data_IF_241200821716
#
_entry.id   IF_241200821716
#
_cell.length_a   1.000
_cell.length_b   1.000
_cell.length_c   1.000
_cell.angle_alpha   90.00
_cell.angle_beta   90.00
_cell.angle_gamma   90.00
#
_symmetry.space_group_name_H-M   'P 1'
#
loop_
_entity.id
_entity.type
_entity.pdbx_description
1 polymer ?
#
# COMPACT_ATOMS: atom_id res chain seq x y z
N UNK A 1 39.70 -38.02 21.42
CA UNK A 1 38.55 -38.66 21.66
C UNK A 1 37.16 -38.56 21.62
N UNK A 2 36.34 -39.29 20.89
CA UNK A 2 35.56 -39.10 19.70
C UNK A 2 34.21 -38.76 19.71
N UNK A 3 33.41 -37.99 18.92
CA UNK A 3 31.85 -38.78 18.87
C UNK A 3 31.64 -38.88 17.27
N UNK A 4 31.62 -39.76 16.54
CA UNK A 4 31.44 -39.62 15.38
C UNK A 4 29.59 -39.93 15.32
N UNK A 5 29.39 -38.98 14.25
CA UNK A 5 28.09 -39.40 13.83
C UNK A 5 28.35 -39.10 12.02
N UNK A 6 27.70 -40.14 11.07
CA UNK A 6 26.60 -41.25 11.15
C UNK A 6 26.25 -41.17 9.81
N UNK A 7 26.95 -41.41 8.52
CA UNK A 7 26.01 -41.76 7.45
C UNK A 7 24.76 -42.28 6.78
N UNK A 8 23.97 -41.76 6.29
CA UNK A 8 23.02 -43.08 6.36
C UNK A 8 22.60 -42.72 4.75
N UNK A 9 22.59 -43.75 3.69
CA UNK A 9 22.65 -43.78 2.81
C UNK A 9 21.17 -43.87 1.88
N UNK A 10 20.49 -43.12 0.70
CA UNK A 10 20.10 -43.61 -0.23
C UNK A 10 18.64 -43.82 0.20
N UNK A 11 17.26 -42.88 -0.58
CA UNK A 11 16.50 -43.34 -1.45
C UNK A 11 16.66 -43.65 -3.20
N UNK A 12 16.17 -44.08 -3.60
CA UNK A 12 16.26 -44.57 -5.10
C UNK A 12 14.99 -43.82 -5.75
N UNK A 13 15.36 -43.43 -7.06
CA UNK A 13 14.62 -42.41 -7.82
C UNK A 13 13.67 -42.60 -8.62
N UNK A 14 12.57 -42.04 -8.46
CA UNK A 14 11.46 -42.43 -9.42
C UNK A 14 11.40 -42.09 -10.87
N UNK A 15 11.20 -42.79 -11.65
CA UNK A 15 11.54 -42.87 -12.94
C UNK A 15 10.05 -42.32 -13.63
N UNK A 16 10.04 -41.07 -14.10
CA UNK A 16 8.87 -40.61 -14.72
C UNK A 16 8.74 -41.45 -16.25
N UNK A 17 7.43 -41.47 -16.40
CA UNK A 17 7.51 -42.64 -18.10
C UNK A 17 7.41 -41.55 -19.06
N UNK A 18 7.83 -41.87 -20.28
CA UNK A 18 7.65 -41.26 -21.31
C UNK A 18 6.65 -41.63 -21.90
N UNK A 19 5.68 -40.01 -22.21
CA UNK A 19 4.38 -40.23 -22.85
C UNK A 19 4.64 -40.03 -24.29
N UNK A 20 4.49 -41.45 -25.36
CA UNK A 20 5.12 -41.50 -26.62
C UNK A 20 4.39 -40.44 -27.78
N UNK A 21 5.06 -39.67 -28.55
CA UNK A 21 4.08 -38.99 -29.30
C UNK A 21 3.56 -39.97 -30.71
N UNK A 22 2.31 -39.36 -30.57
CA UNK A 22 1.12 -39.52 -31.75
C UNK A 22 1.12 -38.50 -32.48
N UNK A 23 1.51 -39.48 -34.04
CA UNK A 23 1.12 -38.50 -35.03
C UNK A 23 -0.52 -38.08 -34.99
N UNK A 24 -0.41 -37.12 -35.65
CA UNK A 24 -1.74 -36.30 -35.77
C UNK A 24 -2.06 -36.70 -37.73
N UNK A 25 -3.16 -37.43 -37.74
CA UNK A 25 -3.46 -37.20 -39.32
C UNK A 25 -4.21 -35.86 -39.69
N UNK A 26 -3.69 -35.16 -40.53
CA UNK A 26 -4.58 -34.25 -40.90
C UNK A 26 -5.69 -34.47 -41.78
N UNK A 27 -6.95 -33.96 -41.72
CA UNK A 27 -8.38 -33.95 -42.09
C UNK A 27 -8.87 -32.99 -42.07
N UNK A 28 -9.09 -32.54 -43.75
CA UNK A 28 -9.53 -31.10 -44.16
C UNK A 28 -10.82 -30.64 -44.22
N UNK A 29 -10.95 -29.39 -43.41
CA UNK A 29 -12.46 -28.41 -43.37
C UNK A 29 -13.97 -28.90 -43.50
N UNK A 30 -14.96 -27.90 -43.01
CA UNK A 30 -16.19 -27.33 -43.08
C UNK A 30 -16.61 -26.91 -42.45
N UNK A 31 -16.98 -25.15 -43.54
CA UNK A 31 -18.20 -24.50 -42.69
C UNK A 31 -18.46 -23.67 -41.11
N UNK A 32 -18.47 -22.67 -41.58
CA UNK A 32 -18.95 -21.21 -40.80
C UNK A 32 -20.56 -21.28 -40.89
N UNK A 33 -21.39 -22.46 -40.07
CA UNK A 33 -22.89 -21.19 -40.20
C UNK A 33 -23.50 -21.34 -38.85
N UNK A 34 -23.93 -20.11 -38.48
CA UNK A 34 -25.16 -18.91 -38.21
C UNK A 34 -25.25 -19.95 -36.07
N UNK A 35 -24.88 -19.42 -35.47
CA UNK A 35 -25.28 -19.42 -34.17
C UNK A 35 -25.93 -17.88 -33.99
N UNK A 36 -26.82 -17.65 -34.22
CA UNK A 36 -28.05 -16.48 -33.72
C UNK A 36 -29.10 -17.52 -33.80
N UNK A 37 -28.93 -17.74 -32.35
CA UNK A 37 -30.38 -17.96 -31.63
C UNK A 37 -30.29 -18.69 -30.11
N UNK A 38 -29.92 -17.54 -29.53
CA UNK A 38 -30.76 -17.48 -27.77
C UNK A 38 -29.78 -16.09 -27.68
N UNK A 39 -30.57 -15.05 -27.28
CA UNK A 39 -30.46 -14.32 -26.70
C UNK A 39 -30.16 -14.25 -25.21
N UNK A 40 -29.05 -13.88 -24.48
CA UNK A 40 -29.06 -13.83 -23.03
C UNK A 40 -27.66 -13.79 -22.56
N UNK A 41 -26.99 -12.31 -23.12
CA UNK A 41 -25.67 -12.09 -22.54
C UNK A 41 -26.08 -11.34 -21.22
N UNK A 42 -25.61 -11.85 -19.53
CA UNK A 42 -25.31 -10.86 -18.97
C UNK A 42 -24.05 -10.52 -19.36
N UNK A 43 -24.19 -9.53 -19.75
CA UNK A 43 -23.32 -8.36 -19.14
C UNK A 43 -23.64 -7.25 -18.32
N UNK A 44 -23.44 -8.55 -17.64
CA UNK A 44 -23.43 -7.73 -16.01
C UNK A 44 -22.30 -7.03 -15.96
N UNK A 45 -22.39 -5.69 -16.02
CA UNK A 45 -21.06 -5.02 -15.87
C UNK A 45 -21.47 -4.72 -14.46
N UNK A 46 -20.68 -5.55 -14.03
CA UNK A 46 -19.43 -5.54 -12.09
C UNK A 46 -19.19 -3.93 -12.66
N UNK A 47 -20.18 -2.93 -12.12
CA UNK A 47 -19.66 -1.46 -11.99
C UNK A 47 -18.69 -1.69 -10.72
N UNK A 48 -17.23 -2.06 -10.58
CA UNK A 48 -16.61 -1.66 -8.90
C UNK A 48 -16.71 0.02 -9.36
N UNK A 49 -17.77 -0.05 -8.52
CA UNK A 49 -17.40 1.12 -7.07
C UNK A 49 -15.94 0.67 -6.87
N UNK A 50 -14.97 1.85 -7.05
CA UNK A 50 -13.49 1.73 -6.01
C UNK A 50 -14.23 2.16 -5.17
N UNK A 51 -14.12 1.50 -4.11
CA UNK A 51 -14.31 2.02 -2.46
C UNK A 51 -12.99 3.00 -2.65
N UNK A 52 -13.24 4.35 -2.65
CA UNK A 52 -12.18 4.87 -2.11
C UNK A 52 -11.83 4.65 -0.95
N UNK A 53 -10.17 4.06 -0.65
CA UNK A 53 -9.86 3.48 0.85
C UNK A 53 -9.67 4.45 1.40
N UNK A 54 -10.82 5.09 1.96
CA UNK A 54 -10.19 6.12 2.91
C UNK A 54 -10.88 5.82 4.23
N UNK A 55 -10.04 6.47 5.38
CA UNK A 55 -10.45 6.48 6.32
C UNK A 55 -10.83 7.72 7.04
N UNK A 56 -12.02 8.05 8.09
CA UNK A 56 -11.82 8.82 8.92
C UNK A 56 -12.22 8.64 10.38
N UNK A 57 -11.65 10.06 11.22
CA UNK A 57 -12.27 9.69 12.40
C UNK A 57 -11.36 10.66 13.45
N UNK A 58 -11.66 10.95 14.47
CA UNK A 58 -11.20 11.97 15.34
C UNK A 58 -9.63 11.59 15.62
N UNK A 59 -9.04 12.39 15.75
CA UNK A 59 -7.27 12.18 16.17
C UNK A 59 -7.34 11.69 17.68
N UNK A 60 -7.01 10.72 18.03
CA UNK A 60 -6.92 10.31 19.42
C UNK A 60 -5.45 10.41 20.56
N UNK A 61 -4.35 10.45 19.34
CA UNK A 61 -2.76 10.37 20.01
C UNK A 61 -1.75 10.87 18.98
N UNK A 62 -1.21 11.63 19.13
CA UNK A 62 0.10 12.26 17.93
C UNK A 62 1.33 11.95 18.83
N UNK A 63 1.64 10.82 17.73
CA UNK A 63 3.01 10.19 18.37
C UNK A 63 4.43 10.90 18.09
N UNK A 64 4.65 11.30 16.97
CA UNK A 64 6.08 11.95 16.34
C UNK A 64 5.53 13.24 15.18
N UNK A 65 6.50 13.63 14.18
CA UNK A 65 6.07 14.98 13.46
C UNK A 65 5.21 14.13 12.06
N UNK A 66 5.04 12.56 11.91
CA UNK A 66 4.39 12.07 10.73
C UNK A 66 3.48 11.14 11.00
N UNK A 67 3.59 10.35 12.37
CA UNK A 67 2.62 9.63 13.15
C UNK A 67 1.58 10.16 13.91
N UNK A 68 0.37 9.25 13.64
CA UNK A 68 -0.81 9.38 15.05
C UNK A 68 -1.62 8.30 14.79
N UNK A 69 -2.90 8.06 15.50
CA UNK A 69 -3.87 7.51 15.75
C UNK A 69 -5.05 7.90 15.41
N UNK A 70 -5.88 7.16 15.15
CA UNK A 70 -7.54 7.79 15.30
C UNK A 70 -8.30 6.68 16.44
N UNK A 71 -9.71 7.36 16.81
CA UNK A 71 -10.36 7.04 17.99
C UNK A 71 -11.11 6.01 17.13
N UNK A 72 -10.58 4.78 18.19
CA UNK A 72 -11.68 3.61 17.18
C UNK A 72 -10.86 3.02 16.14
N UNK A 73 -9.78 3.22 15.68
CA UNK A 73 -8.58 2.99 14.89
C UNK A 73 -7.59 2.29 15.79
N UNK A 74 -7.26 0.57 14.72
CA UNK A 74 -6.05 0.06 15.85
C UNK A 74 -4.45 0.09 15.09
N UNK A 75 -4.53 0.56 14.12
CA UNK A 75 -3.85 0.85 13.38
C UNK A 75 -3.26 2.59 13.52
N UNK A 76 -1.90 3.04 13.39
CA UNK A 76 -1.10 3.86 13.45
C UNK A 76 -1.19 4.38 12.41
N UNK A 77 -1.27 5.81 11.68
CA UNK A 77 -1.29 6.06 10.67
C UNK A 77 0.05 7.10 10.30
N UNK A 78 0.74 6.70 9.60
CA UNK A 78 2.12 7.32 9.17
C UNK A 78 1.34 7.99 7.97
N UNK A 79 1.81 9.72 7.92
CA UNK A 79 1.45 11.00 6.70
C UNK A 79 1.88 10.55 5.40
N UNK A 80 1.35 10.30 4.25
CA UNK A 80 2.00 10.18 3.57
C UNK A 80 3.17 11.08 2.63
N UNK A 81 4.24 11.05 2.18
CA UNK A 81 4.49 12.05 1.62
C UNK A 81 5.82 13.04 2.34
N UNK A 82 5.51 13.07 4.02
CA UNK A 82 6.23 13.62 4.71
C UNK A 82 7.32 12.85 5.13
N UNK A 83 8.40 14.12 4.90
CA UNK A 83 9.66 13.18 6.38
C UNK A 83 9.41 14.42 7.44
N UNK A 84 9.68 13.95 8.19
CA UNK A 84 9.53 14.39 9.26
C UNK A 84 10.66 13.72 10.56
N UNK A 85 11.84 14.52 11.35
CA UNK A 85 12.44 14.00 12.39
C UNK A 85 11.78 13.34 13.60
N UNK A 86 12.54 12.12 13.73
CA UNK A 86 11.70 11.25 14.70
C UNK A 86 11.73 12.33 16.00
N UNK A 87 11.16 12.05 16.95
CA UNK A 87 10.39 12.45 17.87
C UNK A 87 11.68 13.10 18.71
N UNK A 88 12.92 12.13 18.94
CA UNK A 88 14.42 11.92 19.76
C UNK A 88 15.57 12.64 18.78
N UNK A 89 15.50 13.31 17.77
CA UNK A 89 16.74 13.78 16.92
C UNK A 89 16.27 14.90 16.79
N UNK A 90 16.99 15.43 16.42
CA UNK A 90 17.00 17.44 16.28
C UNK A 90 16.22 17.75 15.35
N UNK A 91 15.21 18.70 15.97
CA UNK A 91 14.11 19.02 15.19
C UNK A 91 12.98 18.33 15.44
N UNK A 92 12.70 17.11 15.80
CA UNK A 92 11.57 16.42 16.33
C UNK A 92 10.87 16.48 16.96
N UNK A 93 11.30 16.92 18.56
CA UNK A 93 10.08 17.69 19.31
C UNK A 93 9.60 19.27 18.55
N UNK A 94 10.01 19.73 18.15
CA UNK A 94 9.36 21.00 17.02
C UNK A 94 8.04 20.90 16.09
N UNK A 95 8.96 19.23 15.34
CA UNK A 95 7.71 18.55 13.95
C UNK A 95 6.58 18.29 14.96
N UNK A 96 6.95 17.05 15.70
CA UNK A 96 5.63 16.40 17.55
C UNK A 96 5.23 17.49 17.21
N UNK A 97 5.26 18.50 17.64
CA UNK A 97 4.61 19.79 18.90
C UNK A 97 3.26 20.52 17.05
N UNK A 98 4.45 20.74 16.43
CA UNK A 98 3.35 21.53 15.41
C UNK A 98 2.51 20.68 14.55
N UNK A 99 2.83 19.47 14.56
CA UNK A 99 1.49 18.09 14.27
C UNK A 99 0.29 18.14 14.97
N UNK A 100 0.76 17.90 16.53
CA UNK A 100 0.31 18.05 17.65
C UNK A 100 -0.83 19.36 17.31
N UNK A 101 -0.20 20.49 17.28
CA UNK A 101 -0.78 21.54 17.46
C UNK A 101 -2.24 21.94 15.99
N UNK A 102 -1.68 21.34 15.16
CA UNK A 102 -2.62 21.49 14.18
C UNK A 102 -3.98 20.02 14.05
N UNK A 103 -3.69 18.64 14.76
CA UNK A 103 -4.49 17.92 14.34
C UNK A 103 -5.23 17.12 15.47
N UNK A 104 -4.68 17.76 16.88
CA UNK A 104 -4.86 17.14 18.43
C UNK A 104 -6.65 17.32 18.47
N UNK A 105 -7.09 16.37 18.89
CA UNK A 105 -8.92 16.54 18.88
C UNK A 105 -9.93 16.70 18.20
N UNK A 106 -8.85 16.66 16.36
CA UNK A 106 -10.26 16.98 14.89
C UNK A 106 -9.82 15.95 14.79
N UNK A 107 -11.30 16.40 13.69
CA UNK A 107 -11.93 15.38 12.54
C UNK A 107 -10.51 15.24 11.49
N UNK A 108 -10.36 13.93 11.19
CA UNK A 108 -9.68 14.16 9.68
C UNK A 108 -10.09 13.02 8.45
N UNK A 109 -9.64 13.22 7.39
CA UNK A 109 -10.30 12.40 6.41
C UNK A 109 -8.79 12.03 5.76
N UNK A 110 -8.25 10.02 5.82
CA UNK A 110 -7.00 10.14 4.99
C UNK A 110 -7.26 9.44 3.89
N UNK A 111 -6.82 9.49 2.62
CA UNK A 111 -6.70 8.41 1.60
C UNK A 111 -5.61 7.70 1.38
N UNK A 112 -5.67 6.46 2.21
CA UNK A 112 -4.84 5.51 2.44
C UNK A 112 -4.49 4.97 0.79
N UNK A 113 -3.07 5.23 1.07
CA UNK A 113 -1.97 5.29 -0.23
C UNK A 113 -1.07 3.78 0.09
N UNK A 114 -1.12 3.24 1.14
CA UNK A 114 -0.03 1.58 1.51
C UNK A 114 -0.74 1.17 2.66
N UNK A 115 -0.04 0.41 2.95
CA UNK A 115 0.25 -0.60 4.43
C UNK A 115 1.78 -0.71 4.53
N UNK A 116 2.58 0.16 5.66
CA UNK A 116 4.04 -0.25 5.42
C UNK A 116 4.45 -1.26 5.91
N UNK A 117 5.67 -2.18 6.20
CA UNK A 117 6.16 -2.95 6.67
C UNK A 117 6.05 -3.18 8.14
N UNK A 118 6.04 -1.90 8.82
CA UNK A 118 5.94 -1.81 10.24
C UNK A 118 3.83 -1.99 10.41
N UNK A 119 3.33 -2.16 9.33
CA UNK A 119 1.70 -2.19 9.82
C UNK A 119 0.99 -1.08 9.84
N UNK A 120 1.85 -0.02 9.63
CA UNK A 120 1.11 1.30 9.74
C UNK A 120 0.44 1.74 8.55
N UNK A 121 -1.02 2.32 8.76
CA UNK A 121 -1.61 2.84 7.76
C UNK A 121 -0.56 3.81 7.30
N UNK A 122 -0.46 3.81 5.37
CA UNK A 122 -0.18 5.15 4.91
C UNK A 122 -1.05 5.78 4.40
N UNK A 123 -1.17 7.20 4.55
CA UNK A 123 -2.40 7.97 4.26
C UNK A 123 -1.94 9.41 3.98
N UNK A 124 -2.62 9.98 3.10
CA UNK A 124 -2.65 11.63 3.01
C UNK A 124 -3.90 12.21 3.27
N UNK A 125 -4.15 12.96 4.92
CA UNK A 125 -4.63 13.71 5.42
C UNK A 125 -5.04 14.55 5.57
N UNK A 126 -6.55 15.38 5.46
CA UNK A 126 -7.02 16.38 5.54
C UNK A 126 -7.63 16.79 6.34
N UNK A 127 -7.81 17.88 7.02
CA UNK A 127 -8.64 18.35 8.21
C UNK A 127 -10.08 18.74 6.86
N UNK A 128 -11.20 19.01 7.42
CA UNK A 128 -12.44 19.16 7.00
C UNK A 128 -12.74 20.52 6.24
N UNK A 129 -11.45 21.19 6.57
CA UNK A 129 -11.60 22.84 5.18
C UNK A 129 -10.85 22.31 4.16
N UNK A 130 -10.25 20.71 4.21
CA UNK A 130 -8.98 20.77 2.97
C UNK A 130 -8.01 20.46 3.12
N UNK A 131 -7.62 21.49 4.58
CA UNK A 131 -6.07 21.53 4.44
C UNK A 131 -5.43 19.99 4.61
N UNK A 132 -4.75 19.79 3.67
CA UNK A 132 -3.68 18.68 3.52
C UNK A 132 -2.24 18.89 4.72
N UNK A 133 -2.18 18.17 5.42
CA UNK A 133 -1.25 18.43 6.62
C UNK A 133 -0.02 18.44 6.13
N UNK A 134 0.52 17.16 5.14
CA UNK A 134 1.88 16.94 4.83
C UNK A 134 2.37 18.26 3.89
N UNK A 135 1.41 19.32 3.32
CA UNK A 135 1.98 20.41 2.59
C UNK A 135 1.65 21.60 3.91
N UNK A 136 0.86 21.55 4.44
CA UNK A 136 1.25 22.17 5.72
C UNK A 136 2.27 22.27 6.83
N UNK A 137 3.03 20.64 7.36
CA UNK A 137 3.38 20.59 7.92
C UNK A 137 4.95 21.00 6.97
N UNK A 138 5.09 20.89 5.57
CA UNK A 138 6.34 21.44 4.98
C UNK A 138 6.61 22.78 4.66
N UNK A 139 4.96 23.95 4.70
CA UNK A 139 5.17 25.31 4.97
C UNK A 139 5.51 25.69 6.12
N UNK A 140 5.48 25.16 6.98
CA UNK A 140 5.83 25.13 8.38
C UNK A 140 6.77 25.12 8.43
N UNK A 141 7.92 24.43 7.73
CA UNK A 141 9.36 24.43 8.00
C UNK A 141 9.69 23.39 8.87
N UNK A 142 9.33 22.68 9.20
CA UNK A 142 9.14 21.67 10.56
C UNK A 142 9.47 20.24 9.89
N UNK A 143 9.45 19.79 8.68
CA UNK A 143 9.36 18.84 8.14
C UNK A 143 9.65 18.95 6.47
N UNK A 144 9.99 18.14 6.19
CA UNK A 144 10.18 17.85 4.18
C UNK A 144 9.48 16.81 3.64
N UNK A 145 9.41 16.87 2.12
CA UNK A 145 8.55 16.39 1.17
C UNK A 145 9.42 14.90 1.01
N UNK A 146 8.98 13.99 0.92
CA UNK A 146 9.30 12.30 0.96
C UNK A 146 9.84 11.79 -0.14
N UNK A 147 10.10 12.72 -1.23
CA UNK A 147 10.31 12.86 -2.73
C UNK A 147 10.33 11.15 -3.42
N UNK A 148 10.99 10.12 -2.89
CA UNK A 148 10.86 8.83 -3.19
C UNK A 148 9.60 8.12 -3.23
N UNK A 149 8.47 8.76 -2.25
CA UNK A 149 7.08 8.43 -2.48
C UNK A 149 6.49 9.38 -2.90
N UNK A 150 6.32 10.71 -2.47
CA UNK A 150 5.50 11.46 -2.91
C UNK A 150 5.69 12.15 -4.59
N UNK A 151 6.63 11.56 -5.27
CA UNK A 151 7.08 11.66 -6.72
C UNK A 151 7.43 13.34 -6.71
N UNK A 152 7.60 13.90 -6.13
CA UNK A 152 7.64 15.67 -5.99
C UNK A 152 5.73 16.37 -5.93
N UNK A 153 4.80 15.42 -5.57
CA UNK A 153 3.43 15.93 -5.38
C UNK A 153 3.55 17.43 -5.00
N UNK A 154 4.50 17.66 -3.89
CA UNK A 154 4.44 18.80 -2.87
C UNK A 154 5.24 20.07 -3.40
N UNK A 155 6.24 19.81 -4.75
CA UNK A 155 6.86 20.56 -6.06
C UNK A 155 8.17 20.93 -4.83
N UNK A 156 8.55 20.25 -3.78
CA UNK A 156 9.73 21.14 -3.40
C UNK A 156 10.44 19.56 -3.45
N UNK A 157 10.47 18.78 -3.98
CA UNK A 157 11.67 17.80 -4.67
C UNK A 157 12.67 18.73 -5.83
N UNK A 158 14.45 19.45 -5.42
CA UNK A 158 14.85 19.98 -6.41
C UNK A 158 15.16 18.60 -7.30
N UNK A 159 14.69 18.85 -8.46
CA UNK A 159 15.37 18.14 -10.00
C UNK A 159 17.13 18.26 -9.29
N UNK A 160 17.60 16.91 -9.63
CA UNK A 160 18.88 16.53 -9.12
C UNK A 160 19.71 16.93 -10.23
#
# INVERSE_FOLDING_TARGET
>A
MPRRQGIHPGKPGQRVPSMKRFLIPVLLAVAVLSWLRDGGAPHGQATAMSRDNTISGRVARVTDGDTFTLSGQRRPIRVWGLDAPEWNQRGGAAATRALRDLIAGRQLTCRVRDIDRYDRIVGQCFLPDGTDITAWMIRKGVAREYCRFSGGYYGTCGRN
#
